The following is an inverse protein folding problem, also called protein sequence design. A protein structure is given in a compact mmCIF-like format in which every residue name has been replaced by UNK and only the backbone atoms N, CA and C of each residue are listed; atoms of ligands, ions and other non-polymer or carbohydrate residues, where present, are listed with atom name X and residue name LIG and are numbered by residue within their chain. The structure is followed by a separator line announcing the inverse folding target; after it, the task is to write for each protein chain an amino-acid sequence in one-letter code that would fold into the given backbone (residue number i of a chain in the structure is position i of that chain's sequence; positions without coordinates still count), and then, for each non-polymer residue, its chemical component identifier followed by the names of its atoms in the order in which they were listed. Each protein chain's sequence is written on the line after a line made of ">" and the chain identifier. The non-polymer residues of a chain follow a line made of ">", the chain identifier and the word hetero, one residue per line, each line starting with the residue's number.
data_IF_490246150753
#
_entry.id   IF_490246150753
#
_cell.length_a   1.000
_cell.length_b   1.000
_cell.length_c   1.000
_cell.angle_alpha   90.00
_cell.angle_beta   90.00
_cell.angle_gamma   90.00
#
_symmetry.space_group_name_H-M   'P 1'
#
loop_
_entity.id
_entity.type
_entity.pdbx_description
1 polymer ?
#
# COMPACT_ATOMS: atom_id res chain seq x y z
N UNK A 1 -20.16 5.14 20.67
CA UNK A 1 -19.61 4.32 19.75
C UNK A 1 -19.44 3.00 19.85
N UNK A 2 -19.21 2.07 19.49
CA UNK A 2 -19.64 0.74 19.60
C UNK A 2 -18.22 0.13 19.49
N UNK A 3 -16.89 0.68 19.98
CA UNK A 3 -15.35 0.30 19.63
C UNK A 3 -15.20 -0.43 20.64
N UNK A 4 -14.88 -1.72 20.83
CA UNK A 4 -14.12 -2.56 21.92
C UNK A 4 -12.47 -2.74 21.93
N UNK A 5 -11.59 -2.79 22.95
CA UNK A 5 -10.30 -3.29 23.00
C UNK A 5 -10.00 -4.28 22.25
N UNK A 6 -10.79 -5.40 22.06
CA UNK A 6 -10.56 -6.70 21.37
C UNK A 6 -10.59 -6.48 19.71
N UNK A 7 -11.80 -5.63 19.30
CA UNK A 7 -12.13 -5.18 17.55
C UNK A 7 -10.80 -4.61 17.59
N UNK A 8 -10.41 -3.48 17.96
CA UNK A 8 -9.07 -2.52 18.25
C UNK A 8 -7.75 -3.50 18.04
N UNK A 9 -7.41 -4.19 19.10
CA UNK A 9 -6.61 -5.06 18.82
C UNK A 9 -5.92 -6.10 17.70
N UNK A 10 -7.31 -6.71 17.50
CA UNK A 10 -7.33 -7.78 16.45
C UNK A 10 -6.69 -7.04 14.93
N UNK A 11 -7.75 -5.74 14.94
CA UNK A 11 -7.24 -4.74 13.44
C UNK A 11 -5.97 -4.46 14.03
N UNK A 12 -5.35 -3.88 15.04
CA UNK A 12 -3.86 -3.62 14.53
C UNK A 12 -2.51 -5.03 14.39
N UNK A 13 -3.27 -5.88 15.20
CA UNK A 13 -2.88 -7.22 14.75
C UNK A 13 -2.23 -7.67 13.73
N UNK A 14 -3.23 -7.20 12.70
CA UNK A 14 -3.60 -7.33 10.99
C UNK A 14 -3.02 -6.61 10.30
N UNK A 15 -3.28 -5.65 10.89
CA UNK A 15 -3.04 -4.36 9.53
C UNK A 15 -1.36 -3.63 10.04
N UNK A 16 -0.85 -3.84 10.98
CA UNK A 16 -0.03 -2.77 11.83
C UNK A 16 1.33 -4.12 12.17
N UNK A 17 0.39 -4.93 12.88
CA UNK A 17 1.85 -6.43 12.99
C UNK A 17 2.05 -6.98 12.26
N UNK A 18 1.10 -7.42 11.50
CA UNK A 18 1.07 -8.32 10.02
C UNK A 18 2.20 -7.39 9.06
N UNK A 19 1.81 -6.22 8.55
CA UNK A 19 2.66 -5.32 8.01
C UNK A 19 4.01 -4.80 8.00
N UNK A 20 4.32 -4.93 9.83
CA UNK A 20 5.67 -4.82 10.25
C UNK A 20 6.52 -6.05 9.90
N UNK A 21 5.57 -7.33 10.12
CA UNK A 21 6.58 -8.67 9.94
C UNK A 21 6.99 -8.68 8.30
N UNK A 22 6.09 -8.44 7.55
CA UNK A 22 5.98 -8.63 5.81
C UNK A 22 7.18 -7.75 5.85
N UNK A 23 7.19 -6.31 5.61
CA UNK A 23 7.78 -5.08 5.77
C UNK A 23 9.74 -5.94 6.18
N UNK A 24 9.63 -6.11 7.52
CA UNK A 24 10.95 -6.64 7.90
C UNK A 24 11.52 -7.88 6.75
N UNK A 25 10.44 -8.88 6.82
CA UNK A 25 10.80 -10.15 6.14
C UNK A 25 11.20 -9.58 4.38
N UNK A 26 10.60 -8.61 4.08
CA UNK A 26 10.66 -8.75 2.43
C UNK A 26 12.42 -8.55 2.13
N UNK A 27 12.66 -7.62 2.85
CA UNK A 27 14.40 -7.07 1.91
C UNK A 27 15.27 -8.77 2.12
N UNK A 28 15.23 -9.78 3.25
CA UNK A 28 15.63 -10.65 3.19
C UNK A 28 15.20 -11.54 2.26
N UNK A 29 14.17 -11.53 1.43
CA UNK A 29 13.57 -12.81 0.52
C UNK A 29 13.23 -11.82 -1.19
N UNK A 30 13.21 -11.02 -1.00
CA UNK A 30 12.55 -10.02 -2.71
C UNK A 30 14.43 -10.60 -3.36
N UNK A 31 13.46 -11.05 -4.54
CA UNK A 31 14.78 -10.94 -5.88
C UNK A 31 15.57 -9.79 -5.88
N UNK A 32 16.74 -9.85 -6.15
CA UNK A 32 17.74 -8.30 -6.32
C UNK A 32 18.37 -8.44 -7.44
N UNK A 33 18.44 -9.63 -8.01
CA UNK A 33 19.75 -10.26 -8.89
C UNK A 33 19.14 -9.05 -10.41
N UNK A 34 18.46 -8.56 -10.92
CA UNK A 34 17.96 -7.66 -11.22
C UNK A 34 18.02 -6.23 -11.62
N UNK A 35 18.58 -5.43 -10.05
CA UNK A 35 19.01 -4.46 -9.27
C UNK A 35 19.90 -3.64 -10.50
N UNK A 36 21.32 -4.15 -10.75
CA UNK A 36 21.79 -3.88 -12.01
C UNK A 36 21.66 -3.37 -13.30
N UNK A 37 20.88 -4.21 -13.47
CA UNK A 37 19.92 -3.69 -15.15
C UNK A 37 18.72 -2.95 -14.97
N UNK A 38 18.15 -2.17 -13.18
CA UNK A 38 17.53 -1.15 -13.20
C UNK A 38 16.31 -1.52 -12.95
N UNK A 39 16.20 -2.82 -12.37
CA UNK A 39 14.91 -3.33 -12.04
C UNK A 39 14.89 -3.58 -10.52
N UNK A 40 13.98 -2.57 -10.26
CA UNK A 40 14.00 -2.93 -8.48
C UNK A 40 12.62 -3.76 -7.95
N UNK A 41 12.82 -4.64 -6.87
CA UNK A 41 11.85 -5.37 -6.18
C UNK A 41 10.81 -3.66 -5.05
N UNK A 42 9.48 -4.41 -5.68
CA UNK A 42 8.72 -3.43 -4.64
C UNK A 42 7.66 -4.14 -3.90
N UNK A 43 7.94 -3.80 -2.50
CA UNK A 43 6.67 -3.73 -1.40
C UNK A 43 5.61 -2.69 -1.60
N UNK A 44 4.65 -3.53 -2.27
CA UNK A 44 3.19 -2.87 -2.50
C UNK A 44 2.63 -3.05 -0.85
N UNK A 45 2.25 -1.87 -0.29
CA UNK A 45 1.35 -2.21 0.81
C UNK A 45 0.08 -1.68 -0.10
N UNK A 46 -1.23 -2.09 0.43
CA UNK A 46 -2.86 -0.86 0.09
C UNK A 46 -3.01 -0.46 0.97
N UNK A 47 -3.67 0.51 0.54
CA UNK A 47 -4.69 1.22 1.35
C UNK A 47 -5.80 2.14 1.36
N UNK A 48 -6.16 2.67 2.33
CA UNK A 48 -6.94 3.66 1.76
C UNK A 48 -7.26 4.90 2.64
N UNK A 49 -8.10 6.07 2.46
CA UNK A 49 -7.90 7.15 3.20
C UNK A 49 -8.14 7.37 4.35
N UNK A 50 -8.18 6.62 4.99
CA UNK A 50 -9.06 6.40 6.48
C UNK A 50 -8.08 7.04 7.74
N UNK A 51 -6.68 6.79 7.15
CA UNK A 51 -5.67 7.49 8.22
C UNK A 51 -6.00 9.08 8.05
N UNK A 52 -6.61 9.76 7.03
CA UNK A 52 -6.39 10.83 6.50
C UNK A 52 -7.89 11.75 6.85
N UNK A 53 -9.41 10.96 6.67
CA UNK A 53 -10.09 11.10 6.97
C UNK A 53 -10.80 10.07 7.53
N UNK A 54 -10.74 9.90 9.05
CA UNK A 54 -11.08 8.78 9.86
C UNK A 54 -12.90 9.02 9.89
N UNK A 55 -13.24 7.80 9.93
CA UNK A 55 -15.11 7.58 10.12
C UNK A 55 -15.38 7.08 11.57
N UNK A 56 -16.04 7.85 12.38
CA UNK A 56 -16.48 7.15 13.76
C UNK A 56 -17.08 5.96 13.85
N UNK A 57 -17.79 5.07 12.87
CA UNK A 57 -18.55 4.06 12.48
C UNK A 57 -17.22 2.89 11.71
N UNK A 58 -15.70 3.43 11.52
CA UNK A 58 -15.04 2.68 10.90
C UNK A 58 -13.75 2.94 11.79
N UNK A 59 -14.03 3.19 13.44
CA UNK A 59 -12.98 3.95 14.21
C UNK A 59 -11.87 3.29 14.36
N UNK A 60 -11.89 1.75 14.68
CA UNK A 60 -10.89 0.85 14.42
C UNK A 60 -10.21 0.77 13.71
N UNK A 61 -10.95 0.64 12.32
CA UNK A 61 -10.27 0.30 10.92
C UNK A 61 -9.35 1.52 10.46
N UNK A 62 -10.13 2.83 10.89
CA UNK A 62 -9.17 4.31 11.34
C UNK A 62 -7.86 4.52 11.49
N UNK A 63 -7.78 3.90 13.01
CA UNK A 63 -6.32 3.89 13.84
C UNK A 63 -5.84 3.07 13.05
N UNK A 64 -6.34 2.06 12.77
CA UNK A 64 -5.27 0.50 12.60
C UNK A 64 -4.79 1.30 10.79
N UNK A 65 -5.49 2.20 10.04
CA UNK A 65 -4.90 2.32 8.26
C UNK A 65 -3.37 3.51 9.14
N UNK A 66 -3.91 4.56 10.15
CA UNK A 66 -2.80 5.64 10.94
C UNK A 66 -1.80 5.13 10.96
N UNK A 67 -1.71 3.86 11.65
CA UNK A 67 -0.64 3.00 12.12
C UNK A 67 0.08 2.60 10.81
N UNK A 68 -0.37 1.98 10.27
CA UNK A 68 -0.18 0.97 8.39
C UNK A 68 0.66 2.31 7.42
N UNK A 69 -0.15 3.33 7.64
CA UNK A 69 0.51 4.32 7.04
C UNK A 69 1.83 4.61 7.19
N UNK A 70 2.18 4.98 8.90
CA UNK A 70 3.12 5.54 8.82
C UNK A 70 4.15 4.35 9.18
N UNK A 71 4.32 3.20 9.48
CA UNK A 71 4.79 2.42 8.91
C UNK A 71 5.70 2.05 7.72
N UNK A 72 4.41 2.06 6.77
CA UNK A 72 4.78 2.69 5.11
C UNK A 72 5.55 3.31 5.21
N UNK A 73 5.57 4.88 5.43
CA UNK A 73 6.16 5.78 5.38
C UNK A 73 7.72 5.31 5.68
N UNK A 74 7.67 4.82 7.04
CA UNK A 74 8.98 4.40 7.65
C UNK A 74 9.91 3.06 6.41
N UNK A 75 9.61 2.54 6.12
CA UNK A 75 9.84 1.32 5.54
C UNK A 75 10.23 1.55 3.66
N UNK A 76 9.35 2.95 3.63
CA UNK A 76 9.87 3.74 1.96
C UNK A 76 11.27 4.08 2.18
N UNK A 77 11.35 4.81 3.63
CA UNK A 77 12.73 5.30 3.75
C UNK A 77 13.70 4.72 3.88
N UNK A 78 13.57 3.14 4.49
CA UNK A 78 14.37 1.93 5.13
C UNK A 78 14.73 1.10 4.04
N UNK A 79 13.98 0.91 2.93
CA UNK A 79 13.80 -0.04 2.26
C UNK A 79 14.63 0.20 0.94
N UNK A 80 13.83 1.72 0.10
CA UNK A 80 14.75 2.44 -0.69
C UNK A 80 15.99 3.08 -0.48
N UNK A 81 16.54 3.18 0.41
CA UNK A 81 17.70 3.50 1.21
C UNK A 81 18.91 2.78 1.10
N UNK A 82 18.62 1.87 2.02
CA UNK A 82 19.63 0.91 2.45
C UNK A 82 19.73 -0.76 1.51
N UNK A 83 18.03 -0.90 0.57
CA UNK A 83 18.30 -2.41 0.22
C UNK A 83 17.73 -1.78 -1.40
N UNK A 84 17.62 -0.58 -1.93
CA UNK A 84 17.16 -0.69 -3.69
C UNK A 84 15.97 -1.62 -3.56
N UNK A 85 14.86 -1.48 -2.81
CA UNK A 85 13.79 -1.79 -2.92
C UNK A 85 12.61 -0.98 -2.66
N UNK A 86 11.61 -0.60 -3.91
CA UNK A 86 10.72 0.26 -3.62
C UNK A 86 9.70 -0.32 -2.68
N UNK A 87 9.10 1.39 -2.11
CA UNK A 87 8.08 1.17 -1.58
C UNK A 87 6.53 1.45 -2.02
N UNK A 88 5.45 0.71 -1.94
CA UNK A 88 4.29 1.65 -3.18
C UNK A 88 3.30 1.54 -2.30
N UNK A 89 2.15 2.34 -2.56
CA UNK A 89 0.88 2.30 -1.94
C UNK A 89 -0.03 2.86 -2.84
N UNK A 90 -0.49 2.13 -3.56
CA UNK A 90 -2.27 2.09 -4.33
C UNK A 90 -3.35 2.29 -3.66
N UNK A 91 -4.04 3.31 -3.16
CA UNK A 91 -5.03 4.00 -2.18
C UNK A 91 -6.15 4.02 -2.89
N UNK A 92 -7.18 3.19 -2.76
CA UNK A 92 -8.40 3.52 -3.12
C UNK A 92 -9.05 4.25 -1.98
N UNK A 93 -9.71 5.16 -1.91
CA UNK A 93 -10.68 6.07 -1.82
C UNK A 93 -11.61 5.67 -1.21
N UNK A 94 -12.24 4.66 -2.33
CA UNK A 94 -14.02 4.85 -1.94
C UNK A 94 -14.36 3.41 -1.47
N UNK A 95 -14.78 2.88 -0.36
CA UNK A 95 -15.47 1.77 0.13
C UNK A 95 -15.89 0.77 -1.10
N UNK A 96 -15.50 -0.51 -0.87
CA UNK A 96 -15.98 -1.39 -2.12
C UNK A 96 -16.96 -1.85 -1.94
N UNK A 97 -17.93 -1.12 -2.42
CA UNK A 97 -19.70 -1.52 -2.26
C UNK A 97 -20.39 -2.69 -3.10
N UNK A 98 -20.75 -3.60 -2.56
CA UNK A 98 -20.93 -4.62 -3.86
C UNK A 98 -22.51 -3.94 -4.47
N UNK A 99 -22.75 -4.31 -6.03
CA UNK A 99 -24.38 -3.79 -5.95
C UNK A 99 -25.15 -5.34 -5.53
N UNK A 100 -26.72 -4.85 -5.60
CA UNK A 100 -27.63 -4.76 -4.87
C UNK A 100 -27.81 -6.33 -6.53
N UNK A 101 -27.63 -6.43 -7.18
CA UNK A 101 -27.91 -7.26 -8.28
C UNK A 101 -26.39 -7.80 -8.69
N UNK A 102 -25.98 -7.82 -8.24
CA UNK A 102 -24.14 -8.72 -8.16
C UNK A 102 -23.36 -7.85 -8.63
N UNK A 103 -21.89 -7.97 -8.93
CA UNK A 103 -21.24 -7.25 -9.08
C UNK A 103 -20.53 -5.79 -7.73
N UNK A 104 -20.03 -5.09 -8.50
CA UNK A 104 -19.97 -3.77 -7.60
C UNK A 104 -20.33 -2.71 -7.90
N UNK A 105 -20.22 -1.92 -7.50
CA UNK A 105 -20.64 -0.11 -7.59
C UNK A 105 -19.10 0.19 -8.55
N UNK A 106 -19.42 1.01 -10.09
CA UNK A 106 -18.45 0.87 -10.64
C UNK A 106 -17.28 1.94 -10.48
N UNK A 107 -17.00 1.90 -9.38
CA UNK A 107 -15.53 2.58 -9.15
C UNK A 107 -14.96 1.66 -7.92
N UNK A 108 -15.90 0.95 -7.64
CA UNK A 108 -15.88 -0.20 -6.77
C UNK A 108 -15.07 -1.57 -7.64
N UNK A 109 -15.73 -1.68 -9.03
CA UNK A 109 -15.27 -2.54 -9.69
C UNK A 109 -14.28 -2.82 -9.67
N UNK A 110 -13.26 -4.20 -9.33
CA UNK A 110 -11.68 -4.32 -9.41
C UNK A 110 -11.28 -4.49 -10.78
N UNK A 111 -12.04 -4.17 -12.27
CA UNK A 111 -11.13 -3.74 -13.06
C UNK A 111 -11.36 -2.23 -13.74
N UNK A 112 -11.83 -1.76 -13.04
CA UNK A 112 -11.57 0.02 -12.60
C UNK A 112 -10.31 0.03 -11.31
N UNK A 113 -10.62 -0.73 -10.48
CA UNK A 113 -9.59 -0.54 -9.50
C UNK A 113 -7.88 -0.28 -10.12
N UNK A 114 -7.71 -1.81 -11.11
CA UNK A 114 -6.90 -2.52 -11.79
C UNK A 114 -6.35 -1.22 -12.74
N UNK A 115 -7.39 -0.95 -13.59
CA UNK A 115 -6.65 0.08 -15.14
C UNK A 115 -6.46 1.38 -14.58
N UNK A 116 -7.22 2.06 -13.18
CA UNK A 116 -7.09 2.98 -12.85
C UNK A 116 -6.09 3.71 -12.10
N UNK A 117 -6.12 2.74 -10.56
CA UNK A 117 -5.10 2.63 -9.71
C UNK A 117 -3.89 2.13 -9.80
N UNK A 118 -3.90 0.51 -10.15
CA UNK A 118 -2.79 -0.35 -9.83
C UNK A 118 -1.63 -0.27 -11.29
N UNK A 119 -2.60 -0.51 -12.49
CA UNK A 119 -2.03 -0.17 -13.89
C UNK A 119 -1.01 1.12 -13.84
N UNK A 120 -1.31 2.26 -13.71
CA UNK A 120 -0.30 3.06 -13.86
C UNK A 120 0.15 3.36 -12.72
N UNK A 121 0.60 2.80 -11.61
CA UNK A 121 1.42 2.39 -10.70
C UNK A 121 2.59 1.36 -10.79
N UNK A 122 2.01 0.44 -11.90
CA UNK A 122 2.81 -0.44 -12.03
C UNK A 122 4.01 0.19 -13.35
N UNK A 123 3.67 0.56 -13.93
CA UNK A 123 4.10 0.87 -15.03
C UNK A 123 5.13 2.46 -15.01
N UNK A 124 5.02 2.97 -13.88
CA UNK A 124 5.61 3.75 -13.34
C UNK A 124 7.09 3.17 -12.22
N UNK A 125 6.82 1.90 -12.05
CA UNK A 125 7.56 1.46 -11.36
C UNK A 125 8.61 0.99 -12.31
N UNK A 126 8.42 0.44 -13.42
CA UNK A 126 8.85 -0.10 -15.10
C UNK A 126 10.18 0.96 -15.23
N UNK A 127 9.53 2.35 -14.91
CA UNK A 127 10.35 3.58 -16.06
C UNK A 127 11.03 3.84 -15.02
N UNK A 128 11.25 3.49 -13.52
CA UNK A 128 11.93 4.13 -13.13
C UNK A 128 13.58 3.57 -13.43
N UNK A 129 13.74 2.49 -13.69
CA UNK A 129 15.57 2.22 -14.08
C UNK A 129 15.75 2.22 -15.29
N UNK A 130 15.21 3.06 -16.32
CA UNK A 130 15.73 3.41 -17.79
C UNK A 130 16.44 4.69 -17.85
N UNK A 131 16.54 5.67 -16.65
CA UNK A 131 17.42 6.55 -16.97
C UNK A 131 19.01 6.37 -16.48
N UNK A 132 19.55 4.93 -16.14
CA UNK A 132 20.65 4.87 -15.32
C UNK A 132 20.98 5.46 -13.50
N UNK A 133 20.07 6.62 -13.48
CA UNK A 133 20.25 7.39 -12.11
C UNK A 133 19.80 6.96 -10.66
N UNK A 134 19.19 5.33 -10.61
CA UNK A 134 18.98 4.52 -9.71
C UNK A 134 17.31 4.88 -9.48
N UNK A 135 16.93 4.95 -8.13
CA UNK A 135 15.45 5.18 -7.67
C UNK A 135 15.85 6.37 -7.52
N UNK A 136 15.34 7.82 -8.91
CA UNK A 136 14.86 8.47 -8.85
C UNK A 136 13.07 8.51 -9.21
N UNK A 137 12.63 9.87 -8.82
CA UNK A 137 11.26 10.27 -8.95
C UNK A 137 9.79 8.81 -8.67
N UNK A 138 10.39 8.58 -8.08
CA UNK A 138 9.55 7.09 -7.10
C UNK A 138 8.33 7.75 -6.64
N UNK A 139 6.75 7.73 -6.99
CA UNK A 139 6.18 8.35 -6.01
C UNK A 139 4.79 6.91 -5.17
N UNK A 140 5.57 7.12 -4.40
CA UNK A 140 5.01 5.75 -3.54
C UNK A 140 3.61 6.30 -3.47
N UNK A 141 2.54 7.46 -3.48
CA UNK A 141 1.29 7.25 -2.88
C UNK A 141 0.75 7.96 -3.83
N UNK A 142 -0.30 6.84 -4.57
CA UNK A 142 -1.76 7.36 -5.87
C UNK A 142 -2.67 6.94 -5.59
N UNK A 143 -3.61 7.95 -5.20
CA UNK A 143 -4.56 8.21 -4.83
C UNK A 143 -5.71 8.41 -6.09
N UNK A 144 -6.71 7.34 -5.87
CA UNK A 144 -7.92 7.58 -7.05
C UNK A 144 -9.22 7.45 -6.09
#
# INVERSE_FOLDING_TARGET
>A
MSLTPEVLTADFKIAAVGLLVAGQWFPKHANKDHIPTGEYPLLLVTGGVLDKNPMPSYSSLSAAKSVSQNLTDQFSQVLTSKHNILVGQPLVVQPIIPNQEGGWLTKSDPEVIVKEVFQPFLEARESIGVNVEGIKGWIRDRVW
#
